data_IF_872639523112
#
_entry.id   IF_872639523112
#
_cell.length_a   1.000
_cell.length_b   1.000
_cell.length_c   1.000
_cell.angle_alpha   90.00
_cell.angle_beta   90.00
_cell.angle_gamma   90.00
#
_symmetry.space_group_name_H-M   'P 1'
#
loop_
_entity.id
_entity.type
_entity.pdbx_description
1 polymer ?
#
# COMPACT_ATOMS: atom_id res chain seq x y z
N UNK A 1 5.73 3.49 -1.64
CA UNK A 1 4.85 2.80 -1.62
C UNK A 1 3.68 3.37 -1.81
N UNK A 2 2.42 2.55 -2.47
CA UNK A 2 1.33 3.42 -3.15
C UNK A 2 0.53 3.75 -1.50
N UNK A 3 -0.09 4.88 -1.52
CA UNK A 3 -1.27 5.22 -0.77
C UNK A 3 -2.40 5.22 -1.06
N UNK A 4 -3.69 5.31 -0.63
CA UNK A 4 -4.91 5.43 -0.43
C UNK A 4 -5.06 7.14 -0.68
N UNK A 5 -5.69 7.71 -1.75
CA UNK A 5 -5.92 8.96 -1.90
C UNK A 5 -7.04 9.20 -0.86
N UNK A 6 -5.99 10.76 -0.01
CA UNK A 6 -7.13 11.13 1.55
C UNK A 6 -7.04 12.71 0.93
N UNK A 7 -7.63 13.22 1.62
CA UNK A 7 -7.96 14.73 1.45
C UNK A 7 -6.83 15.40 2.14
N UNK A 8 -5.97 14.79 3.21
CA UNK A 8 -5.03 15.48 4.28
C UNK A 8 -3.55 14.78 3.29
N UNK A 9 -3.29 14.01 3.23
CA UNK A 9 -2.10 13.32 1.90
C UNK A 9 -1.83 14.23 1.02
N UNK A 10 -2.71 14.36 0.23
CA UNK A 10 -3.14 15.12 -1.38
C UNK A 10 -3.14 16.34 -1.52
N UNK A 11 -3.27 17.20 -0.64
CA UNK A 11 -3.61 18.50 -0.39
C UNK A 11 -2.40 19.39 -0.95
N UNK A 12 -1.10 19.04 -0.73
CA UNK A 12 0.06 19.95 -1.53
C UNK A 12 -0.16 19.44 -2.72
N UNK A 13 -1.01 18.51 -3.60
CA UNK A 13 -0.93 18.16 -5.35
C UNK A 13 -1.81 18.80 -5.71
N UNK A 14 -3.46 18.52 -5.16
CA UNK A 14 -4.48 18.92 -5.63
C UNK A 14 -5.52 18.45 -4.30
N UNK A 15 -6.45 18.53 -5.41
CA UNK A 15 -7.96 18.45 -4.28
C UNK A 15 -8.68 16.33 -4.69
N UNK A 16 -9.05 16.34 -3.70
CA UNK A 16 -10.07 15.16 -4.51
C UNK A 16 -11.56 16.08 -4.61
N UNK A 17 -12.21 15.57 -5.53
CA UNK A 17 -13.08 15.99 -6.61
C UNK A 17 -14.86 15.26 -5.62
N UNK A 18 -15.60 15.55 -5.60
CA UNK A 18 -16.76 15.12 -4.83
C UNK A 18 -17.40 13.96 -6.11
N UNK A 19 -18.00 12.91 -6.02
CA UNK A 19 -18.65 11.44 -6.86
C UNK A 19 -19.59 11.99 -6.94
N UNK A 20 -20.33 12.02 -7.87
CA UNK A 20 -21.87 12.44 -8.09
C UNK A 20 -22.66 11.42 -8.69
N UNK A 21 -23.88 11.00 -8.51
CA UNK A 21 -24.34 10.13 -9.64
C UNK A 21 -24.68 10.62 -11.22
N UNK A 22 -24.75 11.48 -11.53
CA UNK A 22 -24.14 11.98 -12.71
C UNK A 22 -22.87 11.86 -13.39
N UNK A 23 -21.62 11.59 -12.69
CA UNK A 23 -20.46 11.69 -12.57
C UNK A 23 -19.60 12.54 -11.74
N UNK A 24 -17.82 12.42 -11.91
CA UNK A 24 -17.07 13.47 -11.11
C UNK A 24 -17.94 14.97 -11.76
N UNK A 25 -17.65 15.95 -10.82
CA UNK A 25 -17.73 17.47 -10.80
C UNK A 25 -16.60 17.83 -11.76
N UNK A 26 -16.37 17.38 -13.28
CA UNK A 26 -15.34 18.04 -14.24
C UNK A 26 -15.62 19.45 -14.99
N UNK A 27 -14.63 20.01 -15.16
CA UNK A 27 -14.90 21.28 -15.86
C UNK A 27 -15.53 20.48 -17.34
N UNK A 28 -16.38 21.57 -17.61
CA UNK A 28 -17.37 21.51 -18.86
C UNK A 28 -17.47 22.70 -20.10
N UNK A 29 -17.51 22.81 -21.03
CA UNK A 29 -17.26 24.45 -21.57
C UNK A 29 -16.07 24.27 -23.07
N UNK A 30 -16.76 25.19 -24.18
CA UNK A 30 -15.67 25.35 -25.36
C UNK A 30 -14.03 25.75 -24.49
N UNK A 31 -13.55 25.95 -23.76
CA UNK A 31 -12.01 25.64 -23.15
C UNK A 31 -11.24 24.74 -22.92
N UNK A 32 -12.46 23.43 -22.73
CA UNK A 32 -11.91 22.23 -22.04
C UNK A 32 -11.86 21.38 -22.93
N UNK A 33 -10.88 20.48 -22.41
CA UNK A 33 -10.92 19.41 -23.62
C UNK A 33 -10.84 17.90 -22.55
N UNK A 34 -11.36 17.10 -23.13
CA UNK A 34 -11.46 15.44 -22.72
C UNK A 34 -10.61 14.51 -23.58
N UNK A 35 -9.84 13.86 -22.78
CA UNK A 35 -9.46 12.42 -23.10
C UNK A 35 -9.24 11.36 -22.27
N UNK A 36 -9.50 10.49 -23.37
CA UNK A 36 -9.20 8.86 -22.29
C UNK A 36 -7.50 8.90 -22.49
N UNK A 37 -6.97 8.89 -21.87
CA UNK A 37 -5.67 8.27 -21.44
C UNK A 37 -5.31 6.53 -21.31
N UNK A 38 -5.09 5.68 -22.17
CA UNK A 38 -5.32 4.71 -22.28
C UNK A 38 -3.33 4.31 -21.95
N UNK A 39 -3.23 3.77 -20.89
CA UNK A 39 -1.52 3.49 -19.94
C UNK A 39 -0.92 2.06 -20.33
N UNK A 40 -0.21 1.46 -20.65
CA UNK A 40 0.04 0.31 -20.81
C UNK A 40 1.47 -0.04 -19.80
N UNK A 41 2.15 -0.89 -19.13
CA UNK A 41 3.46 -1.02 -17.93
C UNK A 41 4.31 -0.75 -18.63
N UNK A 42 4.68 -0.96 -20.24
CA UNK A 42 5.52 -0.84 -20.53
C UNK A 42 6.25 0.98 -20.93
N UNK A 43 5.37 1.71 -20.92
CA UNK A 43 5.77 3.33 -21.26
C UNK A 43 4.97 4.18 -20.20
N UNK A 44 5.77 5.13 -19.66
CA UNK A 44 5.28 5.79 -18.50
C UNK A 44 5.84 7.20 -19.16
N UNK A 45 4.73 8.02 -18.65
CA UNK A 45 4.79 9.99 -19.24
C UNK A 45 4.72 10.66 -18.00
N UNK A 46 5.33 11.70 -17.82
CA UNK A 46 5.13 12.67 -16.45
C UNK A 46 4.49 13.86 -17.30
N UNK A 47 3.44 14.49 -16.96
CA UNK A 47 2.73 15.67 -17.61
C UNK A 47 3.48 16.88 -15.81
N UNK A 48 3.72 18.56 -16.49
CA UNK A 48 3.63 19.10 -16.15
C UNK A 48 2.69 20.69 -16.64
N UNK A 49 1.59 20.29 -15.89
CA UNK A 49 0.45 21.88 -15.96
C UNK A 49 0.81 22.57 -15.78
N UNK A 50 0.49 23.82 -16.72
CA UNK A 50 0.67 25.34 -16.38
C UNK A 50 -0.53 25.89 -15.67
N UNK A 51 -2.13 24.90 -15.69
CA UNK A 51 -2.99 24.94 -15.37
C UNK A 51 -3.70 23.72 -14.64
N UNK A 52 -4.45 23.65 -13.83
CA UNK A 52 -5.19 22.68 -13.32
C UNK A 52 -5.61 21.77 -14.41
N UNK A 53 -5.34 20.41 -14.43
CA UNK A 53 -5.82 19.03 -14.78
C UNK A 53 -6.55 18.03 -13.82
N UNK A 54 -7.56 17.54 -14.40
CA UNK A 54 -8.31 16.86 -13.92
C UNK A 54 -8.84 15.53 -14.36
N UNK A 55 -7.94 14.53 -13.15
CA UNK A 55 -8.36 13.10 -13.70
C UNK A 55 -9.30 12.39 -13.26
N UNK A 56 -9.89 11.26 -13.86
CA UNK A 56 -11.22 10.37 -13.15
C UNK A 56 -10.68 8.94 -13.72
N UNK A 57 -10.75 8.27 -12.59
CA UNK A 57 -10.65 7.01 -13.55
C UNK A 57 -11.80 6.20 -14.16
N UNK A 58 -11.47 5.26 -15.37
CA UNK A 58 -12.14 4.79 -16.09
C UNK A 58 -12.18 3.13 -15.53
N UNK A 59 -11.27 2.58 -15.92
CA UNK A 59 -10.65 1.25 -16.22
C UNK A 59 -9.29 0.72 -15.44
N UNK A 60 -9.03 -0.13 -14.70
CA UNK A 60 -7.71 -1.03 -14.22
C UNK A 60 -7.26 -0.34 -12.83
N UNK A 61 -6.78 -0.69 -11.89
CA UNK A 61 -6.26 -0.36 -11.19
C UNK A 61 -5.04 0.84 -11.26
N UNK A 62 -5.37 2.01 -11.55
CA UNK A 62 -4.36 2.91 -11.59
C UNK A 62 -3.34 3.63 -11.07
N UNK A 63 -2.38 3.92 -10.55
CA UNK A 63 -1.06 4.55 -9.98
C UNK A 63 -0.91 6.15 -10.25
N UNK A 64 -1.47 7.12 -9.19
CA UNK A 64 -1.39 8.16 -9.43
C UNK A 64 0.39 8.21 -8.92
N UNK A 65 1.08 9.17 -9.63
CA UNK A 65 2.57 9.73 -9.30
C UNK A 65 2.19 11.41 -9.34
N UNK A 66 2.49 11.73 -7.89
CA UNK A 66 2.54 13.37 -8.29
C UNK A 66 3.75 13.66 -7.23
N UNK A 67 4.45 14.94 -7.81
CA UNK A 67 5.42 15.44 -7.18
C UNK A 67 5.37 16.97 -7.24
N UNK A 68 5.74 17.99 -6.60
CA UNK A 68 6.55 19.27 -6.41
C UNK A 68 7.66 19.42 -7.74
N UNK A 69 8.04 20.55 -7.57
CA UNK A 69 9.12 20.85 -8.57
C UNK A 69 10.53 20.43 -7.56
N UNK A 70 11.06 19.52 -8.39
CA UNK A 70 12.56 18.92 -7.50
C UNK A 70 12.48 17.88 -6.19
N UNK A 71 11.00 17.63 -6.19
CA UNK A 71 10.69 16.34 -4.97
C UNK A 71 10.66 15.12 -5.41
N UNK A 72 10.76 14.10 -4.61
CA UNK A 72 10.55 12.66 -5.64
C UNK A 72 8.82 12.44 -5.44
N UNK A 73 8.68 11.40 -6.40
CA UNK A 73 7.43 11.05 -6.42
C UNK A 73 6.42 10.20 -5.42
N UNK A 74 5.14 10.99 -4.68
CA UNK A 74 4.65 10.48 -3.88
C UNK A 74 3.44 9.87 -4.70
N UNK A 75 2.87 8.33 -4.66
CA UNK A 75 2.01 7.14 -5.07
C UNK A 75 1.10 6.77 -4.33
N UNK A 76 -0.10 7.47 -5.18
CA UNK A 76 -1.42 7.14 -4.79
C UNK A 76 -2.46 6.23 -5.30
N UNK A 77 -3.40 5.64 -5.42
CA UNK A 77 -3.83 5.00 -6.18
C UNK A 77 -5.27 5.49 -6.06
N UNK A 78 -5.34 5.89 -7.57
CA UNK A 78 -6.75 6.90 -8.14
C UNK A 78 -8.09 6.10 -8.12
N UNK A 79 -8.37 5.82 -7.48
CA UNK A 79 -9.61 5.47 -6.98
C UNK A 79 -11.02 6.42 -6.95
N UNK A 80 -10.71 7.95 -6.78
CA UNK A 80 -11.50 8.83 -6.83
C UNK A 80 -11.21 10.07 -7.99
N UNK A 81 -11.68 10.87 -8.31
CA UNK A 81 -11.79 12.06 -9.05
C UNK A 81 -10.82 13.06 -8.41
N UNK A 82 -10.03 13.52 -9.22
CA UNK A 82 -8.80 14.58 -8.49
C UNK A 82 -8.71 15.64 -9.33
N UNK A 83 -8.56 16.94 -8.96
CA UNK A 83 -8.24 17.49 -9.57
C UNK A 83 -6.21 17.59 -9.08
N UNK A 84 -5.38 18.08 -10.16
CA UNK A 84 -3.75 18.42 -9.80
C UNK A 84 -3.81 19.77 -9.92
N UNK A 85 -2.76 20.48 -9.10
CA UNK A 85 -2.48 22.06 -8.76
C UNK A 85 -1.58 22.40 -10.38
N UNK A 86 -2.10 23.55 -10.89
CA UNK A 86 -0.53 24.07 -11.76
C UNK A 86 0.83 23.29 -11.34
N UNK A 87 2.15 23.23 -11.68
CA UNK A 87 3.09 23.15 -11.45
C UNK A 87 3.44 21.85 -10.90
N UNK A 88 2.21 21.19 -10.69
CA UNK A 88 2.74 20.26 -9.80
C UNK A 88 2.62 18.75 -11.01
N UNK A 89 4.06 18.19 -11.07
CA UNK A 89 4.14 16.91 -11.85
C UNK A 89 3.75 15.82 -11.74
N UNK A 90 2.85 14.91 -12.18
CA UNK A 90 2.27 13.75 -12.49
C UNK A 90 2.71 12.81 -13.51
N UNK A 91 2.09 11.50 -13.35
CA UNK A 91 2.62 10.77 -14.36
C UNK A 91 1.41 9.56 -13.67
N UNK A 92 0.91 8.57 -14.51
CA UNK A 92 -0.15 7.59 -14.67
C UNK A 92 0.58 6.33 -14.29
N UNK A 93 0.26 5.22 -13.96
CA UNK A 93 0.96 3.73 -14.55
C UNK A 93 -0.33 3.09 -13.96
N UNK A 94 -0.13 1.50 -15.09
CA UNK A 94 -1.27 0.96 -14.31
C UNK A 94 -0.73 -0.46 -13.38
N UNK A 95 -1.49 -0.58 -12.31
CA UNK A 95 -0.96 -1.53 -11.69
C UNK A 95 -0.85 -2.69 -11.55
N UNK A 96 -1.86 -3.40 -13.07
CA UNK A 96 -1.39 -4.38 -13.44
C UNK A 96 -0.95 -4.35 -14.97
N UNK A 97 -1.30 -4.90 -15.99
CA UNK A 97 -1.42 -4.67 -17.25
C UNK A 97 -1.47 -3.10 -18.35
N UNK A 98 -3.05 -2.86 -17.59
CA UNK A 98 -2.82 -1.58 -18.31
C UNK A 98 -4.50 -1.09 -17.58
N UNK A 99 -4.35 0.34 -17.78
CA UNK A 99 -5.68 1.01 -17.09
C UNK A 99 -5.86 2.31 -18.33
N UNK A 100 -7.02 2.77 -18.05
CA UNK A 100 -7.50 3.88 -18.43
C UNK A 100 -7.77 5.07 -17.44
N UNK A 101 -7.26 6.58 -17.79
CA UNK A 101 -7.74 7.65 -17.12
C UNK A 101 -8.46 8.61 -17.79
N UNK A 102 -9.61 9.42 -17.60
CA UNK A 102 -10.03 10.32 -18.11
C UNK A 102 -9.42 11.53 -17.87
N UNK A 103 -8.93 12.20 -18.71
CA UNK A 103 -7.92 13.54 -18.72
C UNK A 103 -8.75 14.72 -19.03
N UNK A 104 -9.15 15.56 -18.34
CA UNK A 104 -10.06 16.82 -18.80
C UNK A 104 -8.91 18.08 -18.81
N UNK A 105 -8.46 18.50 -19.56
CA UNK A 105 -7.58 20.13 -19.31
C UNK A 105 -7.95 21.09 -19.81
N UNK A 106 -7.54 22.31 -19.29
CA UNK A 106 -7.57 23.49 -20.68
C UNK A 106 -7.09 23.17 -21.74
N UNK A 107 -7.73 24.05 -22.81
CA UNK A 107 -7.26 23.81 -24.38
C UNK A 107 -5.64 23.79 -24.81
N UNK A 108 -4.78 24.19 -23.37
CA UNK A 108 -3.64 24.21 -23.59
C UNK A 108 -3.15 23.23 -23.07
N UNK A 109 -2.97 22.00 -23.63
CA UNK A 109 -2.99 20.36 -23.49
C UNK A 109 -1.78 20.24 -22.46
N UNK A 110 -1.36 20.02 -21.70
CA UNK A 110 -0.29 19.07 -20.97
C UNK A 110 1.05 18.37 -21.88
N UNK A 111 2.01 18.89 -22.17
CA UNK A 111 3.09 18.38 -22.82
C UNK A 111 3.49 16.68 -22.00
N UNK A 112 3.58 16.22 -22.81
CA UNK A 112 4.20 14.33 -22.30
C UNK A 112 5.05 14.33 -22.25
N UNK A 113 6.04 14.36 -21.28
CA UNK A 113 7.09 13.61 -21.30
C UNK A 113 7.72 12.41 -21.16
N UNK A 114 8.62 11.60 -21.32
CA UNK A 114 9.16 10.50 -21.00
C UNK A 114 10.04 10.52 -19.73
N UNK A 115 9.37 9.27 -19.20
CA UNK A 115 9.99 9.18 -17.90
C UNK A 115 11.31 7.97 -18.29
N UNK A 116 12.60 8.04 -18.03
CA UNK A 116 13.48 7.14 -17.69
C UNK A 116 13.42 5.74 -17.21
N UNK A 117 12.73 5.66 -16.13
CA UNK A 117 12.25 5.09 -15.29
C UNK A 117 10.47 4.66 -14.91
N UNK A 118 9.99 3.86 -15.24
CA UNK A 118 8.59 2.98 -14.58
C UNK A 118 8.18 3.65 -13.68
N UNK A 119 7.19 4.82 -13.61
CA UNK A 119 6.65 4.90 -12.30
C UNK A 119 5.94 3.56 -11.84
N UNK A 120 5.21 3.01 -12.23
CA UNK A 120 4.98 1.29 -11.94
C UNK A 120 6.10 0.43 -10.81
N UNK A 121 7.36 0.19 -11.79
CA UNK A 121 8.54 0.10 -11.01
C UNK A 121 9.24 1.08 -10.11
N UNK A 122 9.39 1.63 -10.16
CA UNK A 122 9.51 3.25 -8.41
C UNK A 122 8.16 2.79 -7.72
N UNK A 123 6.78 2.49 -8.11
CA UNK A 123 6.04 2.22 -7.11
C UNK A 123 5.61 1.28 -6.35
N UNK A 124 6.17 0.28 -7.18
CA UNK A 124 5.59 -1.17 -6.99
C UNK A 124 7.20 -1.84 -6.44
N UNK A 125 8.17 -1.17 -6.19
CA UNK A 125 9.50 -1.60 -6.01
C UNK A 125 9.16 -2.76 -4.88
N UNK A 126 9.73 -3.70 -5.02
CA UNK A 126 9.91 -4.93 -4.01
C UNK A 126 10.91 -4.49 -2.80
N UNK A 127 10.55 -4.42 -1.79
CA UNK A 127 11.65 -3.78 -0.50
C UNK A 127 11.66 -5.13 0.03
N UNK A 128 10.61 -6.24 -0.01
CA UNK A 128 10.92 -7.39 0.71
C UNK A 128 10.66 -8.44 -0.16
N UNK A 129 10.75 -9.93 -0.10
CA UNK A 129 10.69 -10.45 -1.10
C UNK A 129 10.64 -11.97 -0.17
N UNK A 130 9.16 -12.31 -0.01
CA UNK A 130 8.94 -13.84 1.02
C UNK A 130 10.17 -15.27 -0.35
N UNK A 131 11.22 -15.24 -0.18
CA UNK A 131 11.94 -16.41 -0.71
C UNK A 131 11.07 -17.36 -0.16
N UNK A 132 11.04 -17.93 0.43
CA UNK A 132 10.24 -19.38 1.01
C UNK A 132 9.24 -19.45 2.16
N UNK A 133 8.14 -19.83 1.64
CA UNK A 133 7.27 -20.39 3.11
C UNK A 133 7.29 -21.77 3.70
N UNK A 134 7.67 -21.98 4.97
CA UNK A 134 7.94 -24.03 4.80
C UNK A 134 6.90 -24.04 5.78
N UNK A 135 6.19 -23.33 6.54
CA UNK A 135 4.78 -23.94 7.44
C UNK A 135 3.14 -22.78 6.94
N UNK A 136 2.13 -22.94 6.80
CA UNK A 136 1.11 -22.13 6.80
C UNK A 136 0.32 -23.55 7.96
N UNK A 137 -0.45 -22.83 9.47
CA UNK A 137 -0.84 -23.41 10.10
C UNK A 137 -2.54 -22.50 10.49
N UNK A 138 -3.25 -23.07 10.48
CA UNK A 138 -4.65 -22.74 11.28
C UNK A 138 -5.04 -23.51 12.51
N UNK A 139 -4.64 -22.32 13.22
CA UNK A 139 -5.10 -23.08 14.81
C UNK A 139 -6.25 -22.70 15.14
N UNK A 140 -6.97 -24.04 15.75
CA UNK A 140 -8.19 -23.53 16.54
C UNK A 140 -7.44 -24.33 18.08
N UNK A 141 -7.45 -23.51 19.26
CA UNK A 141 -7.33 -23.94 20.28
C UNK A 141 -8.12 -23.66 21.43
N UNK A 142 -8.24 -25.03 22.45
CA UNK A 142 -9.25 -24.89 23.64
C UNK A 142 -8.77 -23.75 24.54
N UNK A 143 -9.23 -23.56 25.62
CA UNK A 143 -9.42 -22.75 26.37
C UNK A 143 -8.36 -22.91 27.38
N UNK A 144 -7.42 -21.98 27.77
CA UNK A 144 -5.81 -22.02 28.38
C UNK A 144 -5.28 -22.74 27.85
N UNK A 145 -5.56 -22.52 26.35
CA UNK A 145 -4.27 -23.47 25.62
C UNK A 145 -2.39 -22.87 26.37
N UNK A 146 -1.83 -23.54 25.90
CA UNK A 146 -0.49 -23.24 26.60
C UNK A 146 0.17 -24.00 25.60
N UNK A 147 1.38 -22.88 25.47
CA UNK A 147 2.36 -23.97 24.31
C UNK A 147 3.71 -23.40 24.79
N UNK A 148 4.66 -24.13 24.94
CA UNK A 148 5.70 -24.24 25.90
C UNK A 148 6.89 -23.29 24.98
N UNK A 149 7.18 -23.20 23.75
CA UNK A 149 7.71 -22.58 23.45
C UNK A 149 8.63 -23.32 22.41
N UNK A 150 9.21 -22.25 21.26
CA UNK A 150 10.43 -23.00 20.56
C UNK A 150 11.38 -21.95 20.39
N UNK A 151 12.24 -22.21 19.35
CA UNK A 151 13.02 -20.98 18.59
C UNK A 151 13.32 -21.99 17.61
N UNK A 152 13.45 -21.50 16.67
CA UNK A 152 13.86 -21.74 14.86
C UNK A 152 14.60 -20.60 13.89
N UNK A 153 15.53 -20.99 13.29
CA UNK A 153 15.93 -19.96 12.22
C UNK A 153 15.47 -19.44 11.24
N UNK A 154 14.30 -19.50 11.09
CA UNK A 154 12.64 -18.92 9.83
C UNK A 154 12.68 -17.67 10.64
N UNK A 155 11.89 -17.06 10.08
CA UNK A 155 10.73 -16.03 10.63
C UNK A 155 9.53 -16.49 11.16
N UNK A 156 8.29 -15.97 11.60
CA UNK A 156 7.63 -16.83 12.02
C UNK A 156 6.45 -15.38 12.33
N UNK A 157 5.26 -15.46 11.67
CA UNK A 157 4.13 -14.16 12.13
C UNK A 157 2.89 -15.26 12.39
N UNK A 158 2.33 -15.04 13.70
CA UNK A 158 1.58 -15.22 14.30
C UNK A 158 0.18 -14.03 13.89
N UNK A 159 -0.94 -14.60 13.71
CA UNK A 159 -2.24 -13.59 13.24
C UNK A 159 -3.21 -13.94 13.76
N UNK A 160 -3.32 -13.23 15.14
CA UNK A 160 -4.91 -13.78 16.06
C UNK A 160 -6.13 -13.46 15.10
N UNK A 161 -6.92 -14.36 14.89
CA UNK A 161 -8.45 -14.53 13.78
C UNK A 161 -9.11 -14.43 15.08
N UNK A 162 -9.64 -15.16 16.08
CA UNK A 162 -10.46 -15.20 17.11
C UNK A 162 -9.81 -15.08 18.45
N UNK A 163 -10.54 -13.96 19.42
CA UNK A 163 -10.30 -13.99 20.81
C UNK A 163 -8.68 -13.66 20.83
N UNK A 164 -7.77 -14.08 22.04
CA UNK A 164 -6.69 -13.48 22.61
C UNK A 164 -5.55 -14.16 22.75
N UNK A 165 -4.41 -14.02 22.06
CA UNK A 165 -3.00 -15.11 22.97
C UNK A 165 -2.20 -13.93 23.74
N UNK A 166 -1.67 -14.80 24.78
CA UNK A 166 -0.49 -13.92 24.84
C UNK A 166 1.09 -14.37 24.48
N UNK A 167 2.11 -13.98 23.69
CA UNK A 167 3.07 -14.00 23.06
C UNK A 167 4.09 -13.55 23.71
N UNK A 168 5.10 -14.32 24.69
CA UNK A 168 6.01 -14.07 25.43
C UNK A 168 7.78 -14.45 24.10
N UNK A 169 7.96 -13.10 24.34
CA UNK A 169 9.49 -13.50 23.10
C UNK A 169 10.35 -12.22 23.76
N UNK A 170 11.65 -12.37 23.67
CA UNK A 170 12.61 -11.32 23.62
C UNK A 170 12.35 -10.81 25.21
N UNK A 171 11.99 -11.32 26.03
CA UNK A 171 11.61 -11.28 27.35
C UNK A 171 10.36 -10.22 27.55
N UNK A 172 9.55 -10.06 26.57
CA UNK A 172 8.25 -9.04 26.51
C UNK A 172 7.40 -10.61 26.73
N UNK A 173 6.26 -10.02 27.20
CA UNK A 173 4.66 -10.61 27.33
C UNK A 173 3.94 -9.14 26.97
N UNK A 174 3.16 -9.92 25.80
CA UNK A 174 2.60 -9.29 25.05
C UNK A 174 1.08 -9.66 24.85
N UNK A 175 -0.10 -9.31 25.19
CA UNK A 175 -1.66 -9.38 24.65
C UNK A 175 -1.90 -9.08 23.41
N UNK A 176 -1.83 -10.49 22.19
CA UNK A 176 -2.52 -9.99 20.78
C UNK A 176 -3.73 -10.41 20.92
N UNK A 177 -4.84 -8.90 20.46
CA UNK A 177 -5.97 -9.37 20.61
C UNK A 177 -6.48 -10.11 19.14
N UNK A 178 -7.83 -10.21 18.61
CA UNK A 178 -7.75 -10.21 17.18
C UNK A 178 -8.00 -9.14 16.08
N UNK A 179 -7.24 -9.33 15.40
CA UNK A 179 -6.67 -8.31 14.20
C UNK A 179 -5.20 -8.09 14.41
N UNK A 180 -4.94 -8.74 15.74
CA UNK A 180 -2.85 -7.85 15.73
C UNK A 180 -2.41 -9.19 15.56
N UNK A 181 -1.19 -9.07 15.25
CA UNK A 181 -0.19 -9.84 14.05
C UNK A 181 1.44 -9.56 15.05
N UNK A 182 2.32 -10.39 15.47
CA UNK A 182 3.48 -10.77 15.64
C UNK A 182 4.21 -11.63 14.72
N UNK A 183 5.90 -10.36 14.80
CA UNK A 183 6.43 -11.31 13.75
C UNK A 183 7.43 -11.50 15.32
N UNK A 184 8.49 -13.01 14.86
CA UNK A 184 9.56 -13.93 15.40
C UNK A 184 10.29 -13.43 14.73
N UNK A 185 11.59 -12.80 14.77
CA UNK A 185 12.89 -12.90 14.37
C UNK A 185 13.52 -14.24 14.74
N UNK A 186 14.39 -14.80 12.99
CA UNK A 186 15.16 -16.14 13.26
C UNK A 186 15.94 -15.95 14.66
N UNK A 187 15.94 -17.24 15.19
CA UNK A 187 16.45 -17.78 16.32
C UNK A 187 16.02 -16.92 17.59
N UNK A 188 14.66 -16.06 17.75
CA UNK A 188 14.22 -15.29 18.83
C UNK A 188 13.90 -16.77 19.47
N UNK A 189 13.54 -17.12 21.15
CA UNK A 189 12.80 -18.33 21.57
C UNK A 189 11.37 -17.32 21.72
N UNK A 190 9.94 -17.83 21.08
CA UNK A 190 9.09 -17.89 21.62
C UNK A 190 7.68 -18.33 22.41
N UNK A 191 7.29 -18.26 22.79
CA UNK A 191 5.89 -18.84 23.24
C UNK A 191 4.25 -18.45 23.40
N UNK A 192 3.30 -19.11 23.57
CA UNK A 192 2.25 -18.80 23.33
C UNK A 192 1.13 -19.10 24.22
N UNK A 193 0.52 -18.64 25.12
CA UNK A 193 -0.72 -18.89 25.65
C UNK A 193 -2.05 -18.11 25.52
N UNK A 194 -3.23 -18.81 26.68
CA UNK A 194 -4.49 -18.29 26.21
C UNK A 194 -5.04 -18.05 27.68
N UNK A 195 -5.68 -17.21 28.04
CA UNK A 195 -6.28 -16.91 29.28
C UNK A 195 -7.29 -18.17 29.51
N UNK A 196 -7.55 -18.84 31.01
CA UNK A 196 -7.89 -19.81 31.44
C UNK A 196 -9.80 -19.68 30.51
N UNK A 197 -10.41 -18.91 29.94
CA UNK A 197 -11.32 -17.94 29.48
C UNK A 197 -11.80 -18.29 28.37
N UNK A 198 -10.38 -17.88 27.13
CA UNK A 198 -10.11 -17.76 25.80
C UNK A 198 -10.12 -19.03 25.10
N UNK A 199 -10.33 -19.35 23.78
CA UNK A 199 -9.94 -20.23 23.31
C UNK A 199 -10.44 -19.71 21.81
N UNK A 200 -8.92 -19.15 21.63
CA UNK A 200 -8.10 -18.55 20.57
C UNK A 200 -8.09 -18.94 18.91
N UNK A 201 -8.14 -18.52 18.24
CA UNK A 201 -7.90 -19.08 16.87
C UNK A 201 -6.94 -17.84 16.09
N UNK A 202 -5.92 -18.58 15.71
CA UNK A 202 -4.94 -17.73 14.93
C UNK A 202 -3.90 -18.86 13.89
N UNK A 203 -3.38 -17.82 13.00
CA UNK A 203 -2.39 -18.45 12.23
C UNK A 203 -1.14 -18.40 12.70
N UNK A 204 -0.11 -19.36 11.97
CA UNK A 204 1.03 -19.25 12.02
C UNK A 204 1.51 -19.66 10.65
N UNK A 205 2.86 -18.75 10.59
CA UNK A 205 3.60 -18.64 9.07
C UNK A 205 4.97 -18.65 9.33
N UNK A 206 5.78 -19.79 9.15
CA UNK A 206 7.13 -19.79 8.85
C UNK A 206 7.65 -19.31 7.54
N UNK A 207 8.53 -18.23 7.36
CA UNK A 207 9.09 -18.02 5.95
C UNK A 207 10.55 -16.99 6.29
N UNK A 208 11.27 -17.59 5.16
CA UNK A 208 12.39 -16.45 4.66
C UNK A 208 12.45 -15.31 4.36
N UNK A 209 12.86 -14.13 4.24
CA UNK A 209 12.74 -13.16 3.74
C UNK A 209 13.89 -12.41 2.96
N UNK A 210 13.95 -11.77 1.84
CA UNK A 210 15.11 -11.41 1.10
C UNK A 210 15.18 -9.79 0.96
N UNK A 211 15.43 -9.12 0.94
CA UNK A 211 15.95 -7.61 0.41
C UNK A 211 16.35 -6.88 1.67
N UNK A 212 16.77 -5.42 1.08
CA UNK A 212 17.68 -4.92 1.57
C UNK A 212 16.95 -4.09 3.03
N UNK A 213 15.93 -4.25 3.19
CA UNK A 213 14.92 -3.58 4.32
C UNK A 213 15.08 -4.88 5.42
N UNK A 214 15.60 -6.54 4.98
CA UNK A 214 15.11 -6.92 6.30
C UNK A 214 15.90 -6.80 7.59
N UNK A 215 17.12 -6.19 7.83
CA UNK A 215 17.66 -5.15 9.22
C UNK A 215 16.84 -4.72 9.81
N UNK A 216 16.39 -3.74 8.55
CA UNK A 216 15.29 -2.59 9.08
C UNK A 216 13.97 -2.99 9.65
N UNK A 217 13.47 -4.23 9.19
CA UNK A 217 11.78 -4.92 9.65
C UNK A 217 12.52 -5.95 10.80
N UNK A 218 13.46 -5.92 11.30
CA UNK A 218 14.27 -7.08 12.50
C UNK A 218 14.36 -6.26 13.86
N UNK A 219 14.78 -4.93 13.15
CA UNK A 219 15.40 -3.88 14.44
C UNK A 219 14.02 -2.86 14.51
N UNK A 220 13.15 -3.44 13.79
CA UNK A 220 12.15 -2.33 14.54
C UNK A 220 10.97 -2.83 15.54
N UNK A 221 10.89 -2.44 16.96
CA UNK A 221 9.59 -2.61 17.69
C UNK A 221 8.63 -2.21 16.80
N UNK A 222 7.59 -2.90 16.75
CA UNK A 222 6.49 -2.56 16.01
C UNK A 222 5.27 -2.55 17.07
N UNK A 223 5.04 -1.55 17.38
CA UNK A 223 4.06 -1.05 18.28
C UNK A 223 2.70 -1.22 17.47
N UNK A 224 1.37 -1.95 17.43
CA UNK A 224 0.37 -1.67 16.93
C UNK A 224 -0.49 -0.77 18.00
N UNK A 225 -1.11 0.31 17.39
CA UNK A 225 -1.54 1.94 17.61
C UNK A 225 -2.57 1.54 18.63
#
# INVERSE_FOLDING_TARGET
MVQNLNVLSFAPYGNLLAERSDGAAMPKGAHWEERILSVTAQETYQYCPKESVYLDYQSGMSILAVAKEQEEFQYFYLDKPVRIFPGVRFAIAPYQESCSVRMTAHCNWPKAEPLAVSVRELALSRRLQVERVYTFFYHEKERGFFFRGEEHSMLELTYVDKGSIHSVAGGQDLVLAQGDMAIYGPNQWHMQYADPDCAPSYITITFDLEGDSLERLLNRKFRTP
#
